data_IF_141200616477
#
_entry.id   IF_141200616477
#
_cell.length_a   1.000
_cell.length_b   1.000
_cell.length_c   1.000
_cell.angle_alpha   90.00
_cell.angle_beta   90.00
_cell.angle_gamma   90.00
#
_symmetry.space_group_name_H-M   'P 1'
#
loop_
_entity.id
_entity.type
_entity.pdbx_description
1 polymer ?
#
# COMPACT_ATOMS: atom_id res chain seq x y z
N UNK A 1 1.11 -1.46 15.19
CA UNK A 1 0.02 -1.66 15.81
C UNK A 1 -1.01 -0.57 16.20
N UNK A 2 -0.54 0.65 16.14
CA UNK A 2 -1.68 2.04 15.99
C UNK A 2 -2.14 1.86 14.54
N UNK A 3 -1.72 2.01 13.63
CA UNK A 3 -2.16 2.05 12.26
C UNK A 3 -3.23 0.72 12.22
N UNK A 4 -3.35 -0.57 12.51
CA UNK A 4 -3.92 -1.56 12.41
C UNK A 4 -5.56 -1.07 13.46
N UNK A 5 -5.24 -0.76 14.63
CA UNK A 5 -6.35 0.06 14.97
C UNK A 5 -6.87 1.00 14.78
N UNK A 6 -6.24 2.32 14.31
CA UNK A 6 -6.67 3.34 13.20
C UNK A 6 -7.80 2.63 12.16
N UNK A 7 -7.39 1.84 11.34
CA UNK A 7 -7.59 1.19 10.17
C UNK A 7 -9.00 0.06 10.71
N UNK A 8 -8.62 -0.02 11.72
CA UNK A 8 -10.22 -1.10 12.34
C UNK A 8 -11.19 -0.19 12.92
N UNK A 9 -10.92 1.04 13.30
CA UNK A 9 -12.01 1.95 14.16
C UNK A 9 -12.11 2.63 12.79
N UNK A 10 -12.00 3.28 11.83
CA UNK A 10 -12.06 3.78 11.06
C UNK A 10 -12.88 3.06 10.16
N UNK A 11 -12.89 1.58 10.00
CA UNK A 11 -13.95 0.69 9.08
C UNK A 11 -14.96 0.81 9.70
N UNK A 12 -14.96 0.45 11.31
CA UNK A 12 -16.27 0.50 12.52
C UNK A 12 -17.05 1.17 12.49
N UNK A 13 -16.06 2.84 11.88
CA UNK A 13 -17.36 3.85 12.13
C UNK A 13 -17.77 4.21 11.13
N UNK A 14 -17.31 3.97 9.89
CA UNK A 14 -17.77 4.16 8.84
C UNK A 14 -19.12 2.96 8.56
N UNK A 15 -18.65 1.55 8.71
CA UNK A 15 -20.06 0.59 9.00
C UNK A 15 -20.90 1.37 10.47
N UNK A 16 -20.93 2.16 11.18
CA UNK A 16 -21.67 2.29 12.06
C UNK A 16 -22.26 3.68 11.89
N UNK A 17 -21.89 4.34 11.24
CA UNK A 17 -22.27 5.76 10.56
C UNK A 17 -23.75 5.36 9.40
N UNK A 18 -22.91 4.19 8.66
CA UNK A 18 -23.82 3.18 7.49
C UNK A 18 -25.25 2.95 7.69
N UNK A 19 -24.94 2.50 8.76
CA UNK A 19 -25.91 1.78 9.27
C UNK A 19 -27.38 2.54 10.22
N UNK A 20 -26.67 3.76 10.64
CA UNK A 20 -27.51 5.18 11.10
C UNK A 20 -27.86 5.59 9.89
N UNK A 21 -26.92 5.87 8.76
CA UNK A 21 -27.81 6.19 7.66
C UNK A 21 -29.06 5.38 7.41
N UNK A 22 -28.61 4.30 6.92
CA UNK A 22 -29.84 3.14 7.01
C UNK A 22 -31.43 3.39 7.41
N UNK A 23 -31.27 3.02 8.87
CA UNK A 23 -32.21 3.22 9.75
C UNK A 23 -33.13 4.83 9.75
N UNK A 24 -32.05 5.63 9.78
CA UNK A 24 -32.74 7.32 9.63
C UNK A 24 -33.12 7.12 8.09
N UNK A 25 -32.96 6.66 7.02
CA UNK A 25 -33.48 6.48 5.62
C UNK A 25 -34.96 5.92 5.55
N UNK A 26 -34.58 4.50 6.64
CA UNK A 26 -36.35 3.68 6.41
C UNK A 26 -37.53 4.42 7.33
N UNK A 27 -36.53 5.06 8.41
CA UNK A 27 -37.91 5.88 9.32
C UNK A 27 -38.36 7.52 8.67
N UNK A 28 -37.53 7.88 8.04
CA UNK A 28 -37.88 9.20 6.64
C UNK A 28 -39.17 8.55 5.85
N UNK A 29 -38.96 7.48 5.06
CA UNK A 29 -39.44 6.95 4.48
C UNK A 29 -40.92 6.08 4.72
N UNK A 30 -40.94 5.38 6.37
CA UNK A 30 -42.06 4.89 7.17
C UNK A 30 -42.63 6.52 7.39
N UNK A 31 -41.91 7.87 7.71
CA UNK A 31 -43.17 8.65 8.09
C UNK A 31 -43.63 9.70 6.85
N UNK A 32 -43.07 9.43 5.57
CA UNK A 32 -43.52 10.30 4.25
C UNK A 32 -44.60 9.25 3.97
N UNK A 33 -44.64 7.77 4.08
CA UNK A 33 -45.91 7.06 3.99
C UNK A 33 -46.62 7.50 4.86
N UNK A 34 -46.45 7.16 6.07
CA UNK A 34 -47.50 7.82 7.18
C UNK A 34 -48.30 8.60 6.86
N UNK A 35 -47.88 10.12 6.44
CA UNK A 35 -48.17 10.72 5.95
C UNK A 35 -49.13 10.82 4.82
N UNK A 36 -48.70 10.00 3.60
CA UNK A 36 -49.80 10.04 2.57
C UNK A 36 -50.63 9.14 2.62
N UNK A 37 -50.07 7.90 3.53
CA UNK A 37 -51.38 7.09 3.96
C UNK A 37 -52.75 7.60 5.00
N UNK A 38 -52.47 8.04 6.17
CA UNK A 38 -53.23 8.64 6.98
C UNK A 38 -53.59 9.93 7.02
N UNK A 39 -53.00 10.58 6.48
CA UNK A 39 -53.21 12.18 6.45
C UNK A 39 -53.99 12.68 5.32
N UNK A 40 -53.60 11.48 4.26
CA UNK A 40 -54.43 11.79 2.86
C UNK A 40 -53.45 13.13 1.94
N UNK A 41 -52.37 13.41 2.31
CA UNK A 41 -51.31 14.03 2.10
C UNK A 41 -51.47 13.91 -0.04
N UNK A 42 -51.94 14.60 -0.23
CA UNK A 42 -52.56 14.51 -1.90
C UNK A 42 -50.86 15.77 -2.27
N UNK A 43 -49.78 14.94 -3.04
CA UNK A 43 -49.18 16.01 -3.61
C UNK A 43 -49.88 16.87 -4.24
N UNK A 44 -50.46 18.02 -3.95
CA UNK A 44 -51.15 19.26 -4.89
C UNK A 44 -49.81 20.20 -5.41
N UNK A 45 -49.51 20.23 -6.84
CA UNK A 45 -48.43 21.56 -7.33
C UNK A 45 -49.44 22.72 -7.17
N UNK A 46 -49.92 22.82 -6.21
CA UNK A 46 -50.45 24.43 -5.99
C UNK A 46 -50.21 24.39 -4.94
N UNK A 47 -50.03 25.96 -4.43
CA UNK A 47 -49.57 26.82 -3.51
C UNK A 47 -49.70 26.28 -1.90
N UNK A 48 -51.14 25.82 -1.56
CA UNK A 48 -51.49 25.24 -0.64
C UNK A 48 -50.82 24.20 -0.23
N UNK A 49 -50.71 23.18 -1.45
CA UNK A 49 -49.62 21.46 -1.31
C UNK A 49 -48.29 21.76 -1.09
N UNK A 50 -47.73 23.26 -1.71
CA UNK A 50 -46.15 23.66 -0.87
C UNK A 50 -46.02 23.86 0.55
N UNK A 51 -46.97 24.80 0.70
CA UNK A 51 -47.02 25.03 2.25
C UNK A 51 -47.50 23.96 2.95
N UNK A 52 -48.41 22.86 3.00
CA UNK A 52 -48.49 21.39 3.91
C UNK A 52 -47.29 20.95 4.11
N UNK A 53 -46.75 21.06 2.38
CA UNK A 53 -45.30 19.77 2.10
C UNK A 53 -44.11 20.63 3.31
N UNK A 54 -43.86 22.08 3.05
CA UNK A 54 -43.37 22.85 4.11
C UNK A 54 -43.33 22.77 5.40
N UNK A 55 -44.98 22.64 5.75
CA UNK A 55 -45.08 22.54 7.21
C UNK A 55 -44.84 20.77 8.15
N UNK A 56 -44.81 19.88 6.96
CA UNK A 56 -44.72 18.31 6.92
C UNK A 56 -42.58 18.42 7.32
N UNK A 57 -42.15 18.85 6.64
CA UNK A 57 -41.04 18.69 6.70
C UNK A 57 -39.91 19.65 7.78
N UNK A 58 -40.70 20.79 8.07
CA UNK A 58 -40.37 21.52 8.89
C UNK A 58 -40.32 20.95 10.76
N UNK A 59 -41.46 20.13 10.79
CA UNK A 59 -41.77 19.15 11.79
C UNK A 59 -40.93 18.39 11.84
N UNK A 60 -40.63 17.61 10.27
CA UNK A 60 -39.25 16.10 10.97
C UNK A 60 -37.86 16.98 10.38
N UNK A 61 -38.04 18.30 10.51
CA UNK A 61 -35.85 19.06 10.16
C UNK A 61 -35.14 18.26 11.15
N UNK A 62 -35.39 17.84 12.21
CA UNK A 62 -34.43 17.26 12.71
C UNK A 62 -34.19 15.59 12.16
N UNK A 63 -34.89 14.74 11.91
CA UNK A 63 -34.54 13.97 11.30
C UNK A 63 -33.95 13.76 9.96
N UNK A 64 -34.33 14.91 9.16
CA UNK A 64 -33.68 15.02 7.85
C UNK A 64 -32.13 15.96 7.94
N UNK A 65 -31.55 16.48 9.22
CA UNK A 65 -30.68 16.58 9.36
C UNK A 65 -29.77 15.87 9.76
N UNK A 66 -30.38 15.15 10.69
CA UNK A 66 -29.65 13.82 11.57
C UNK A 66 -28.72 12.83 10.19
N UNK A 67 -30.04 12.68 9.47
CA UNK A 67 -30.02 12.03 7.91
C UNK A 67 -28.54 12.33 7.32
N UNK A 68 -28.82 13.87 6.78
CA UNK A 68 -28.12 14.80 6.00
C UNK A 68 -26.30 14.11 6.26
N UNK A 69 -26.45 14.82 7.77
CA UNK A 69 -25.05 14.53 8.61
C UNK A 69 -24.68 13.28 8.44
N UNK A 70 -25.50 12.24 8.84
CA UNK A 70 -24.70 10.75 8.86
C UNK A 70 -24.71 9.81 7.55
N UNK A 71 -25.22 10.73 6.54
CA UNK A 71 -24.86 9.91 5.31
C UNK A 71 -23.59 10.69 4.87
N UNK A 72 -23.14 11.98 4.91
CA UNK A 72 -21.84 13.53 4.89
C UNK A 72 -21.15 12.43 5.28
N UNK A 73 -21.14 12.39 6.74
CA UNK A 73 -19.48 11.10 7.27
C UNK A 73 -19.64 10.04 6.86
N UNK A 74 -20.63 9.33 6.26
CA UNK A 74 -20.51 7.93 5.69
C UNK A 74 -19.52 7.98 4.48
N UNK A 75 -20.46 8.37 3.54
CA UNK A 75 -19.77 9.10 2.65
C UNK A 75 -18.25 9.51 2.06
N UNK A 76 -17.91 10.31 3.03
CA UNK A 76 -16.77 11.17 3.70
C UNK A 76 -15.43 9.78 3.99
N UNK A 77 -16.09 8.70 5.12
CA UNK A 77 -15.45 7.81 5.60
C UNK A 77 -15.03 6.79 4.63
N UNK A 78 -15.91 6.83 3.71
CA UNK A 78 -16.25 5.28 2.32
C UNK A 78 -14.70 6.13 0.88
N UNK A 79 -14.88 7.46 1.10
CA UNK A 79 -14.23 8.29 0.27
C UNK A 79 -12.67 7.92 0.43
N UNK A 80 -12.62 8.10 1.94
CA UNK A 80 -11.00 8.15 2.65
C UNK A 80 -10.78 7.00 2.50
N UNK A 81 -11.52 5.90 2.44
CA UNK A 81 -10.88 4.54 2.34
C UNK A 81 -10.97 4.47 1.23
N UNK A 82 -11.34 4.48 0.80
CA UNK A 82 -11.07 4.05 -1.36
C UNK A 82 -9.95 5.53 -2.16
N UNK A 83 -9.63 6.63 -1.55
CA UNK A 83 -8.50 7.20 -1.53
C UNK A 83 -7.44 6.25 -1.16
N UNK A 84 -7.13 6.07 0.30
CA UNK A 84 -6.06 5.59 0.76
C UNK A 84 -6.04 4.42 0.10
N UNK A 85 -6.60 3.66 -0.19
CA UNK A 85 -6.43 2.02 -1.46
C UNK A 85 -5.84 2.37 -2.32
N UNK A 86 -6.49 3.17 -3.15
CA UNK A 86 -5.97 3.57 -4.46
C UNK A 86 -4.61 4.22 -4.71
N UNK A 87 -3.85 5.09 -3.68
CA UNK A 87 -2.82 5.87 -3.53
C UNK A 87 -1.59 4.77 -3.08
N UNK A 88 -2.30 3.44 -2.56
CA UNK A 88 -1.68 2.61 -1.92
C UNK A 88 -0.90 1.51 -3.30
N UNK A 89 -1.84 1.29 -4.16
CA UNK A 89 -1.82 0.73 -5.50
C UNK A 89 -0.84 1.35 -5.84
N UNK A 90 -1.31 2.69 -6.33
CA UNK A 90 -0.51 3.55 -7.21
C UNK A 90 1.14 3.84 -6.72
N UNK A 91 1.54 3.79 -5.45
CA UNK A 91 2.27 4.25 -4.86
C UNK A 91 3.49 2.13 -5.30
N UNK A 92 2.72 1.33 -4.90
CA UNK A 92 3.32 -0.26 -5.17
C UNK A 92 3.48 -0.39 -7.02
N UNK A 93 2.55 -0.03 -7.50
CA UNK A 93 2.75 0.27 -9.28
C UNK A 93 3.51 1.27 -9.65
N UNK A 94 4.04 2.30 -8.40
CA UNK A 94 5.56 3.16 -8.79
C UNK A 94 6.63 2.70 -9.01
N UNK A 95 6.68 1.88 -7.42
CA UNK A 95 8.12 0.95 -7.18
C UNK A 95 8.43 -0.35 -8.21
N UNK A 96 7.30 -0.88 -8.90
CA UNK A 96 6.95 -1.81 -9.93
C UNK A 96 7.97 -1.28 -10.93
N UNK A 97 7.61 -0.59 -11.22
CA UNK A 97 7.77 0.36 -12.83
C UNK A 97 9.28 0.67 -12.12
N UNK A 98 9.58 1.17 -11.28
CA UNK A 98 11.17 1.51 -10.48
C UNK A 98 12.22 0.34 -11.42
N UNK A 99 11.50 -0.79 -10.74
CA UNK A 99 12.16 -2.27 -10.94
C UNK A 99 12.34 -2.49 -12.27
N UNK A 100 11.40 -2.55 -12.69
CA UNK A 100 11.30 -2.87 -14.34
C UNK A 100 11.98 -1.71 -14.99
N UNK A 101 12.93 -0.68 -14.77
CA UNK A 101 13.90 -0.34 -15.54
C UNK A 101 15.02 -1.04 -16.46
N UNK A 102 15.17 -1.11 -17.66
CA UNK A 102 15.80 -1.86 -18.01
C UNK A 102 17.50 -2.52 -17.60
N UNK A 103 17.84 -1.35 -17.43
CA UNK A 103 19.42 -1.68 -16.16
C UNK A 103 19.03 -2.48 -15.24
N UNK A 104 17.39 -2.76 -13.86
CA UNK A 104 17.29 -2.99 -13.29
C UNK A 104 16.94 -4.31 -13.47
N UNK A 105 16.25 -4.43 -14.65
CA UNK A 105 15.91 -5.55 -15.04
C UNK A 105 17.09 -6.96 -15.23
N UNK A 106 18.32 -6.22 -15.86
CA UNK A 106 19.71 -7.01 -16.51
C UNK A 106 20.51 -6.95 -15.01
N UNK A 107 20.43 -6.45 -13.73
CA UNK A 107 20.74 -7.11 -12.75
C UNK A 107 19.75 -7.84 -12.41
N UNK A 108 18.57 -8.15 -12.24
CA UNK A 108 18.03 -8.87 -12.11
C UNK A 108 18.05 -10.25 -12.17
N UNK A 109 18.23 -9.89 -13.80
CA UNK A 109 18.48 -11.41 -14.62
C UNK A 109 19.56 -11.98 -14.41
N UNK A 110 20.84 -11.24 -14.14
CA UNK A 110 21.96 -11.41 -13.71
C UNK A 110 22.53 -12.00 -12.09
N UNK A 111 21.21 -11.72 -11.40
CA UNK A 111 21.06 -12.04 -9.89
C UNK A 111 20.27 -13.51 -10.01
N UNK A 112 19.93 -13.93 -11.06
CA UNK A 112 19.04 -15.41 -11.17
C UNK A 112 20.11 -16.04 -11.60
N UNK A 113 21.22 -15.97 -12.79
CA UNK A 113 22.37 -16.27 -13.23
C UNK A 113 23.78 -16.57 -12.68
N UNK A 114 23.40 -16.33 -11.49
CA UNK A 114 24.86 -16.10 -10.14
C UNK A 114 25.39 -17.09 -9.82
N UNK A 115 25.50 -18.19 -10.84
CA UNK A 115 25.67 -19.61 -10.87
C UNK A 115 26.78 -19.99 -12.46
N UNK A 116 26.57 -18.32 -13.01
CA UNK A 116 27.62 -19.01 -14.35
C UNK A 116 28.55 -18.21 -13.63
N UNK A 117 30.05 -19.62 -14.39
CA UNK A 117 31.11 -18.84 -14.07
C UNK A 117 31.81 -17.79 -14.23
N UNK A 118 31.00 -16.96 -15.89
CA UNK A 118 31.47 -15.23 -16.07
C UNK A 118 30.66 -14.25 -15.22
N UNK A 119 30.04 -14.59 -14.33
CA UNK A 119 29.67 -13.69 -12.65
C UNK A 119 30.42 -12.76 -13.11
N UNK A 120 30.20 -11.87 -12.82
CA UNK A 120 31.12 -10.56 -13.04
C UNK A 120 30.54 -9.67 -11.64
N UNK A 121 29.76 -9.94 -11.09
CA UNK A 121 28.98 -9.09 -10.28
C UNK A 121 30.01 -8.94 -8.95
N UNK A 122 30.56 -9.74 -8.43
CA UNK A 122 31.68 -9.72 -7.56
C UNK A 122 32.75 -8.78 -8.12
N UNK A 123 33.19 -8.93 -9.38
CA UNK A 123 34.68 -7.99 -9.46
C UNK A 123 33.81 -6.51 -9.34
N UNK A 124 32.90 -6.23 -9.74
CA UNK A 124 32.26 -4.50 -9.60
C UNK A 124 31.98 -3.71 -8.04
N UNK A 125 31.62 -5.56 -7.30
CA UNK A 125 31.19 -4.54 -6.45
C UNK A 125 32.63 -4.57 -5.23
N UNK A 126 33.50 -5.39 -5.59
CA UNK A 126 35.12 -5.09 -4.96
C UNK A 126 35.78 -3.69 -4.99
N UNK A 127 35.45 -3.41 -6.55
CA UNK A 127 36.10 -2.36 -7.36
C UNK A 127 35.74 -0.96 -6.89
N UNK A 128 34.50 -1.12 -6.48
CA UNK A 128 33.77 0.21 -5.65
C UNK A 128 34.07 -0.06 -4.07
N UNK A 129 34.39 -0.99 -3.35
CA UNK A 129 34.55 -1.10 -2.10
C UNK A 129 36.28 -0.63 -2.31
N UNK A 130 37.24 -0.59 -2.96
CA UNK A 130 38.44 -0.37 -2.87
C UNK A 130 38.40 1.18 -3.30
N UNK A 131 37.23 1.84 -3.85
CA UNK A 131 37.61 3.52 -4.64
C UNK A 131 37.99 3.99 -5.69
N UNK A 132 37.80 2.78 -6.59
CA UNK A 132 38.41 2.99 -7.83
C UNK A 132 37.14 2.94 -9.03
N UNK A 133 37.11 4.49 -8.84
CA UNK A 133 36.40 5.01 -9.84
C UNK A 133 36.62 4.50 -11.28
N UNK A 134 36.68 2.53 -11.85
CA UNK A 134 36.61 2.27 -12.63
C UNK A 134 35.15 2.01 -13.23
N UNK A 135 34.84 2.48 -14.32
CA UNK A 135 34.08 2.98 -15.32
C UNK A 135 34.12 1.48 -16.16
N UNK A 136 33.82 0.55 -15.42
CA UNK A 136 34.31 -0.89 -16.14
C UNK A 136 33.57 -0.89 -17.89
N UNK A 137 34.12 -0.19 -18.67
CA UNK A 137 33.76 -0.12 -19.69
C UNK A 137 33.55 -2.26 -20.27
N UNK A 138 32.73 -2.99 -19.89
CA UNK A 138 32.94 -4.29 -20.27
C UNK A 138 32.15 -4.18 -21.96
N UNK A 139 33.21 -4.67 -22.70
CA UNK A 139 32.48 -4.89 -23.89
C UNK A 139 32.68 -6.22 -24.10
N UNK A 140 32.05 -7.02 -23.63
CA UNK A 140 31.73 -8.69 -23.50
C UNK A 140 31.12 -9.20 -22.73
N UNK A 141 29.55 -8.58 -23.65
CA UNK A 141 28.30 -9.60 -23.26
C UNK A 141 27.22 -9.08 -21.34
N UNK A 142 27.15 -7.23 -22.34
CA UNK A 142 26.12 -6.88 -22.29
C UNK A 142 25.66 -6.86 -20.66
N UNK A 143 26.19 -6.61 -19.83
CA UNK A 143 25.18 -6.25 -18.42
C UNK A 143 25.00 -4.88 -18.59
N UNK A 144 24.23 -4.61 -19.43
CA UNK A 144 23.91 -2.69 -19.19
C UNK A 144 23.55 -2.59 -17.53
N UNK A 145 23.92 -2.61 -16.60
CA UNK A 145 23.84 -1.98 -15.73
C UNK A 145 25.49 -1.64 -14.44
N UNK A 146 25.56 -0.75 -13.84
CA UNK A 146 26.38 -0.14 -12.90
C UNK A 146 26.04 -0.17 -11.76
N UNK A 147 27.21 -0.08 -10.65
CA UNK A 147 27.14 -0.48 -9.53
C UNK A 147 26.16 0.62 -8.83
N UNK A 148 25.53 1.68 -9.34
CA UNK A 148 25.00 2.77 -9.05
C UNK A 148 23.53 2.17 -9.33
N UNK A 149 23.09 1.61 -10.03
CA UNK A 149 21.99 0.45 -10.48
C UNK A 149 22.04 -0.21 -9.45
N UNK A 150 23.24 -0.96 -8.71
CA UNK A 150 23.16 -2.16 -7.71
C UNK A 150 22.67 -1.00 -6.41
N UNK A 151 22.91 -0.09 -5.78
CA UNK A 151 22.48 0.63 -4.83
C UNK A 151 20.47 1.17 -5.22
N UNK A 152 20.88 1.63 -6.31
CA UNK A 152 19.65 2.23 -6.37
C UNK A 152 18.09 0.73 -6.75
N UNK A 153 18.93 -0.11 -7.32
CA UNK A 153 17.54 -1.87 -7.20
C UNK A 153 17.39 -1.79 -5.00
N UNK A 154 18.92 -1.71 -4.84
CA UNK A 154 18.33 -2.05 -3.12
C UNK A 154 17.14 -0.72 -2.63
N UNK A 155 18.09 0.25 -3.15
CA UNK A 155 17.33 1.38 -2.91
C UNK A 155 15.41 1.18 -2.86
N UNK A 156 15.45 0.92 -3.88
CA UNK A 156 14.02 0.53 -4.30
C UNK A 156 13.48 -0.82 -3.51
N UNK A 157 13.57 -2.21 -3.23
CA UNK A 157 13.73 -2.68 -2.38
C UNK A 157 13.01 -1.99 -0.87
N UNK A 158 14.13 -1.47 -0.36
CA UNK A 158 14.13 -0.80 1.28
C UNK A 158 13.09 0.16 0.86
N UNK A 159 12.44 1.16 0.19
CA UNK A 159 11.31 1.85 -0.37
C UNK A 159 10.18 1.01 0.08
N UNK A 160 10.12 -0.32 -0.37
CA UNK A 160 8.88 -1.36 -0.18
C UNK A 160 9.04 -1.66 1.41
N UNK A 161 10.35 -2.05 1.70
CA UNK A 161 10.60 -2.45 3.08
C UNK A 161 9.75 -1.67 3.95
N UNK A 162 10.23 -0.14 3.76
CA UNK A 162 9.47 1.11 4.43
C UNK A 162 8.38 1.14 5.07
N UNK A 163 7.61 0.64 3.40
CA UNK A 163 6.30 0.35 3.44
C UNK A 163 5.63 -0.64 4.03
N UNK A 164 6.07 -1.82 4.30
CA UNK A 164 6.01 -2.98 5.34
C UNK A 164 6.19 -2.72 6.79
N UNK A 165 7.12 -1.90 6.79
CA UNK A 165 7.45 -1.49 8.21
C UNK A 165 6.75 -0.25 8.72
N UNK A 166 6.02 0.75 8.09
CA UNK A 166 4.53 1.85 8.33
C UNK A 166 3.60 1.03 8.32
N UNK A 167 3.73 -0.12 7.87
CA UNK A 167 2.06 -0.61 7.79
C UNK A 167 1.41 -0.08 7.01
N UNK A 168 1.74 0.47 5.29
CA UNK A 168 1.26 0.90 4.31
C UNK A 168 0.53 -0.09 3.33
N UNK A 169 1.27 -1.13 3.33
CA UNK A 169 1.47 -2.72 2.91
C UNK A 169 1.43 -3.95 3.98
N UNK A 170 1.07 -5.08 3.62
CA UNK A 170 1.03 -6.22 4.20
C UNK A 170 2.20 -6.69 3.98
N UNK A 171 2.66 -8.37 4.90
CA UNK A 171 3.77 -8.72 4.20
C UNK A 171 3.32 -9.52 3.54
N UNK A 172 2.18 -9.90 3.07
CA UNK A 172 1.76 -10.74 1.75
C UNK A 172 2.03 -10.11 0.89
N UNK A 173 1.07 -8.48 0.49
CA UNK A 173 1.64 -8.14 -0.15
C UNK A 173 2.86 -7.42 -0.97
N UNK A 174 3.54 -6.99 0.12
CA UNK A 174 5.30 -6.93 0.04
C UNK A 174 6.45 -8.60 -0.43
N UNK A 175 5.41 -10.02 -0.14
CA UNK A 175 6.46 -11.07 -0.77
C UNK A 175 5.64 -11.21 -2.28
N UNK A 176 4.42 -10.54 -2.11
CA UNK A 176 4.00 -11.30 -3.68
C UNK A 176 4.27 -10.33 -4.81
N UNK A 177 5.15 -9.12 -4.25
CA UNK A 177 5.57 -8.13 -5.45
C UNK A 177 7.17 -8.45 -5.27
N UNK A 178 7.70 -8.27 -4.36
CA UNK A 178 9.38 -7.81 -3.95
C UNK A 178 9.99 -9.49 -3.17
N UNK A 179 9.08 -10.47 -2.76
CA UNK A 179 9.64 -11.68 -1.76
C UNK A 179 10.64 -12.49 -2.78
N UNK A 180 10.55 -12.82 -4.45
CA UNK A 180 11.35 -13.20 -5.05
C UNK A 180 12.80 -12.87 -5.23
N UNK A 181 12.40 -11.15 -5.41
CA UNK A 181 13.70 -10.29 -5.39
C UNK A 181 14.47 -10.23 -4.12
N UNK A 182 13.91 -10.30 -3.20
CA UNK A 182 14.70 -9.99 -2.03
C UNK A 182 15.29 -11.52 -1.38
N UNK A 183 14.49 -12.82 -2.04
CA UNK A 183 15.62 -14.01 -1.79
C UNK A 183 16.57 -14.05 -3.03
N UNK A 184 16.32 -13.83 -3.43
CA UNK A 184 17.77 -13.40 -5.25
C UNK A 184 18.50 -12.83 -4.48
N UNK A 185 18.61 -11.89 -3.57
CA UNK A 185 19.51 -10.85 -2.95
C UNK A 185 20.22 -11.49 -2.16
N UNK A 186 20.00 -12.22 -1.09
CA UNK A 186 20.01 -12.79 0.09
C UNK A 186 20.87 -13.95 -0.48
N UNK A 187 20.56 -15.07 -1.51
CA UNK A 187 21.17 -16.01 -2.11
C UNK A 187 22.46 -15.60 -2.48
N UNK A 188 22.48 -14.21 -2.72
CA UNK A 188 23.76 -13.45 -3.52
C UNK A 188 24.68 -13.57 -2.24
N UNK A 189 25.40 -14.13 -1.66
CA UNK A 189 26.68 -13.88 -0.68
C UNK A 189 27.15 -12.71 -0.62
N UNK A 190 27.80 -12.03 -1.70
CA UNK A 190 28.14 -10.62 -1.63
C UNK A 190 27.22 -9.55 -1.17
N UNK A 191 25.93 -9.65 -2.02
CA UNK A 191 25.02 -8.56 -1.66
C UNK A 191 24.41 -9.23 -0.21
N UNK A 192 24.36 -9.57 0.49
CA UNK A 192 24.38 -9.99 1.93
C UNK A 192 25.06 -9.75 2.48
N UNK A 193 26.99 -10.25 2.17
CA UNK A 193 27.78 -9.03 3.13
C UNK A 193 27.82 -7.89 3.06
N UNK A 194 27.53 -7.40 1.91
CA UNK A 194 27.15 -5.74 1.79
C UNK A 194 25.91 -5.37 2.60
N UNK A 195 25.28 -5.62 2.43
CA UNK A 195 24.19 -5.36 3.44
C UNK A 195 24.14 -5.62 4.70
N UNK A 196 24.88 -6.92 5.16
CA UNK A 196 25.17 -6.97 6.93
C UNK A 196 26.18 -5.80 7.61
N UNK A 197 26.99 -5.60 5.99
CA UNK A 197 28.41 -4.56 6.53
C UNK A 197 27.70 -3.24 6.43
N UNK A 198 26.65 -2.75 6.31
CA UNK A 198 25.99 -1.75 5.79
C UNK A 198 24.72 -1.56 6.60
N UNK A 199 24.24 -2.01 7.73
CA UNK A 199 23.25 -2.23 8.62
C UNK A 199 22.35 -0.68 8.54
N UNK A 200 23.25 -0.28 9.14
CA UNK A 200 22.55 0.90 9.04
C UNK A 200 21.83 1.72 8.29
N UNK A 201 22.35 1.50 6.61
CA UNK A 201 21.42 2.31 5.70
C UNK A 201 20.24 1.32 5.39
N UNK A 202 20.50 0.08 5.70
CA UNK A 202 19.59 -1.02 4.83
C UNK A 202 18.88 -1.67 6.16
N UNK A 203 18.46 -0.79 7.10
CA UNK A 203 17.34 -1.54 8.33
C UNK A 203 16.33 -1.98 7.88
N UNK A 204 15.27 -0.91 7.09
CA UNK A 204 13.83 -1.80 6.78
C UNK A 204 14.11 -2.70 6.07
N UNK A 205 15.16 -3.05 5.38
CA UNK A 205 15.54 -4.02 4.95
C UNK A 205 15.58 -5.18 5.66
N UNK A 206 16.39 -5.14 6.71
CA UNK A 206 16.50 -6.39 7.84
C UNK A 206 15.63 -6.23 8.71
N UNK A 207 14.94 -5.27 8.50
CA UNK A 207 13.28 -5.51 9.58
C UNK A 207 12.76 -6.75 8.54
N UNK A 208 12.64 -6.46 7.27
CA UNK A 208 11.43 -7.26 6.34
C UNK A 208 12.11 -8.63 6.34
N UNK A 209 13.12 -8.50 5.89
CA UNK A 209 13.93 -10.00 6.00
C UNK A 209 13.34 -10.84 7.51
N UNK A 210 13.85 -10.28 8.37
CA UNK A 210 13.38 -11.03 10.03
C UNK A 210 11.37 -11.50 9.64
N UNK A 211 10.64 -10.62 9.38
CA UNK A 211 9.54 -10.55 9.08
C UNK A 211 9.24 -11.79 8.42
N UNK A 212 9.60 -11.70 7.18
CA UNK A 212 9.86 -13.12 6.11
C UNK A 212 9.86 -14.17 5.97
N UNK A 213 11.04 -14.10 6.92
CA UNK A 213 11.18 -15.62 8.11
C UNK A 213 10.23 -15.92 8.94
N UNK A 214 10.16 -15.05 9.69
CA UNK A 214 9.27 -15.33 10.97
C UNK A 214 7.82 -15.96 10.12
N UNK A 215 6.93 -15.53 8.98
CA UNK A 215 6.14 -15.93 8.50
C UNK A 215 6.52 -16.93 7.22
N UNK A 216 7.68 -18.04 7.58
CA UNK A 216 7.78 -18.50 6.87
C UNK A 216 8.20 -18.91 5.61
N UNK A 217 8.15 -17.62 4.64
CA UNK A 217 7.77 -16.77 3.69
C UNK A 217 9.30 -17.18 3.02
N UNK A 218 10.32 -17.11 3.65
CA UNK A 218 11.63 -17.47 3.40
C UNK A 218 12.50 -18.05 4.23
N UNK A 219 13.43 -18.95 3.38
CA UNK A 219 13.94 -19.56 4.31
C UNK A 219 15.12 -19.11 5.10
N UNK A 220 15.03 -19.83 7.20
CA UNK A 220 16.12 -19.02 8.03
C UNK A 220 17.46 -18.84 7.48
N UNK A 221 18.08 -19.86 6.59
CA UNK A 221 19.03 -20.11 6.32
C UNK A 221 19.65 -18.65 5.65
N UNK A 222 18.61 -17.99 5.17
CA UNK A 222 19.19 -16.62 4.25
C UNK A 222 19.14 -15.46 5.32
N UNK A 223 18.90 -15.96 6.55
CA UNK A 223 19.20 -14.81 7.19
C UNK A 223 20.58 -13.86 7.40
N UNK A 224 20.43 -12.37 7.61
CA UNK A 224 21.61 -11.65 7.79
C UNK A 224 22.01 -11.59 9.11
N UNK A 225 23.50 -11.89 9.12
CA UNK A 225 23.98 -12.40 10.80
C UNK A 225 24.41 -10.28 11.43
N UNK A 226 23.61 -10.48 12.72
CA UNK A 226 24.78 -10.06 13.31
C UNK A 226 25.25 -10.19 14.14
N UNK A 227 26.78 -10.83 13.56
CA UNK A 227 28.04 -11.10 14.45
C UNK A 227 28.72 -10.39 14.81
#
# INVERSE_FOLDING_TARGET
>A
MWHKIFKLTSACLTAIFGLITIVLFVLIATVAIEAVAVEGYVLQFNTGGIIKFQEFWETHLFLLKSFAGCATIFIAGYNLTKYVEVARIESLSALREKLNDDNKKALHLDLINRNDPDWQLVERIKSYANHQDVQLNLSTNEANYSIADIYDYLGVIELGAQMLKSHVISIDEFYNQFGYRVKNILECSILREHIGRNIESYDDLLYVVNELITHNKIEHELKIFKD
#
